data_IF_527096002520
#
_entry.id   IF_527096002520
#
_cell.length_a   1.000
_cell.length_b   1.000
_cell.length_c   1.000
_cell.angle_alpha   90.00
_cell.angle_beta   90.00
_cell.angle_gamma   90.00
#
_symmetry.space_group_name_H-M   'P 1'
#
loop_
_entity.id
_entity.type
_entity.pdbx_description
1 polymer ?
#
# COMPACT_ATOMS: atom_id res chain seq x y z
N UNK A 1 2.60 16.98 -17.72
CA UNK A 1 1.52 16.10 -17.30
C UNK A 1 1.60 15.28 -16.37
N UNK A 2 0.75 15.58 -15.55
CA UNK A 2 0.52 14.55 -14.75
C UNK A 2 0.58 13.29 -14.83
N UNK A 3 1.51 12.08 -15.24
CA UNK A 3 1.51 10.61 -15.02
C UNK A 3 0.45 10.22 -14.66
N UNK A 4 -0.67 9.37 -14.94
CA UNK A 4 -1.68 9.08 -14.18
C UNK A 4 -1.14 7.84 -13.24
N UNK A 5 -1.11 8.14 -12.37
CA UNK A 5 -0.70 6.67 -11.53
C UNK A 5 -1.07 5.56 -11.59
N UNK A 6 -0.15 4.72 -11.79
CA UNK A 6 -0.78 2.97 -12.85
C UNK A 6 -1.53 2.57 -11.07
N UNK A 7 -1.93 1.81 -11.46
CA UNK A 7 -2.55 0.60 -10.08
C UNK A 7 -1.86 0.06 -9.34
N UNK A 8 -0.47 -0.37 -9.94
CA UNK A 8 0.77 -1.02 -9.53
C UNK A 8 1.56 -0.08 -8.18
N UNK A 9 1.35 1.34 -9.13
CA UNK A 9 2.33 2.19 -7.92
C UNK A 9 1.32 2.92 -6.90
N UNK A 10 0.53 2.58 -7.01
CA UNK A 10 -1.21 2.79 -6.09
C UNK A 10 -1.07 2.31 -4.97
N UNK A 11 -1.24 0.83 -5.05
CA UNK A 11 -0.90 -0.23 -4.13
C UNK A 11 0.67 -0.31 -3.45
N UNK A 12 1.50 0.34 -4.08
CA UNK A 12 2.76 0.24 -3.64
C UNK A 12 3.08 1.74 -2.56
N UNK A 13 2.43 2.73 -3.02
CA UNK A 13 2.45 3.87 -1.92
C UNK A 13 1.38 3.79 -0.65
N UNK A 14 0.12 2.50 -0.88
CA UNK A 14 -0.51 2.08 0.43
C UNK A 14 0.50 1.08 1.11
N UNK A 15 1.39 0.40 0.39
CA UNK A 15 1.91 -0.86 1.02
C UNK A 15 3.05 0.03 2.16
N UNK A 16 3.69 0.99 1.14
CA UNK A 16 5.17 0.95 1.63
C UNK A 16 5.14 2.29 2.82
N UNK A 17 3.18 2.63 2.83
CA UNK A 17 3.04 3.67 3.86
C UNK A 17 3.00 3.09 5.29
N UNK A 18 2.34 1.87 5.18
CA UNK A 18 2.33 1.24 6.28
C UNK A 18 3.63 0.70 6.87
N UNK A 19 4.75 0.36 5.67
CA UNK A 19 6.00 -0.04 6.28
C UNK A 19 6.87 1.03 7.19
N UNK A 20 6.80 2.19 6.37
CA UNK A 20 7.02 3.28 6.80
C UNK A 20 6.99 3.63 8.21
N UNK A 21 5.96 3.34 8.58
CA UNK A 21 4.75 3.94 9.85
C UNK A 21 5.08 2.86 11.08
N UNK A 22 6.34 1.50 10.84
CA UNK A 22 6.20 0.79 11.73
C UNK A 22 5.92 -0.44 11.57
N UNK A 23 5.04 -0.99 10.21
CA UNK A 23 4.37 -1.56 9.79
C UNK A 23 3.00 -1.92 10.86
N UNK A 24 2.37 -0.74 11.43
CA UNK A 24 1.40 -0.65 12.22
C UNK A 24 0.71 0.99 12.09
N UNK A 25 0.08 0.74 11.16
CA UNK A 25 -0.83 2.24 11.55
C UNK A 25 -2.70 2.09 11.19
N UNK A 26 -2.84 2.90 11.54
CA UNK A 26 -4.59 3.41 11.69
C UNK A 26 -5.04 3.69 10.39
N UNK A 27 -6.03 3.34 9.90
CA UNK A 27 -6.70 4.15 9.11
C UNK A 27 -7.04 5.16 8.81
N UNK A 28 -7.18 6.26 9.59
CA UNK A 28 -6.89 7.27 9.46
C UNK A 28 -5.97 7.92 8.86
N UNK A 29 -4.64 7.67 9.23
CA UNK A 29 -3.24 7.80 9.33
C UNK A 29 -2.84 7.26 7.69
N UNK A 30 -3.06 6.27 7.94
CA UNK A 30 -2.85 5.77 6.11
C UNK A 30 -3.68 6.52 4.94
N UNK A 31 -4.95 6.85 5.10
CA UNK A 31 -5.68 7.16 4.33
C UNK A 31 -5.07 8.79 3.86
N UNK A 32 -4.40 9.71 5.24
CA UNK A 32 -3.31 10.91 4.70
C UNK A 32 -2.24 10.66 4.16
N UNK A 33 -1.56 9.59 4.36
CA UNK A 33 -0.70 9.39 3.96
C UNK A 33 -0.38 8.84 2.38
N UNK A 34 -1.49 7.91 2.06
CA UNK A 34 -1.57 7.42 1.09
C UNK A 34 -2.16 7.81 -0.51
N UNK A 35 -2.25 9.38 -0.44
CA UNK A 35 -3.12 10.79 -1.13
C UNK A 35 -3.76 10.07 -2.08
N UNK A 36 -5.08 9.23 -1.47
CA UNK A 36 -5.99 8.99 -1.76
C UNK A 36 -7.04 9.39 -1.94
N UNK A 37 -8.27 9.26 -2.57
CA UNK A 37 -9.82 10.00 -2.28
C UNK A 37 -10.42 8.78 -1.36
N UNK A 38 -10.79 9.14 -0.32
CA UNK A 38 -11.50 8.11 0.45
C UNK A 38 -12.21 6.67 0.33
N UNK A 39 -12.97 6.93 -1.33
CA UNK A 39 -13.40 5.90 -1.84
C UNK A 39 -12.58 4.98 -2.21
N UNK A 40 -11.41 5.56 -2.88
CA UNK A 40 -10.51 4.77 -3.60
C UNK A 40 -9.45 3.89 -2.63
N UNK A 41 -9.28 4.81 -1.22
CA UNK A 41 -8.59 4.01 -0.47
C UNK A 41 -9.32 2.88 0.11
N UNK A 42 -11.03 3.39 0.42
CA UNK A 42 -11.41 1.68 1.04
C UNK A 42 -11.50 0.60 -0.04
N UNK A 43 -11.71 0.81 -0.94
CA UNK A 43 -11.85 -0.10 -2.41
C UNK A 43 -9.85 -0.97 -2.30
N UNK A 44 -9.02 -0.07 -2.69
CA UNK A 44 -8.02 -0.67 -2.47
C UNK A 44 -7.48 -1.22 -1.23
N UNK A 45 -7.78 -0.76 0.09
CA UNK A 45 -7.27 -1.20 1.12
C UNK A 45 -8.12 -2.75 1.02
N UNK A 46 -9.42 -2.87 0.90
CA UNK A 46 -10.42 -3.70 1.01
C UNK A 46 -9.90 -4.80 -0.36
N UNK A 47 -9.51 -4.41 -0.85
CA UNK A 47 -8.99 -5.47 -1.85
C UNK A 47 -7.62 -6.29 -1.27
N UNK A 48 -6.49 -4.90 -0.80
CA UNK A 48 -5.21 -6.03 -0.56
C UNK A 48 -5.53 -6.53 0.96
N UNK A 49 -6.57 -6.12 1.52
CA UNK A 49 -7.02 -6.80 2.90
C UNK A 49 -7.11 -8.38 2.33
N UNK A 50 -8.44 -8.89 0.92
CA UNK A 50 -9.16 -9.42 0.84
C UNK A 50 -7.76 -10.51 -0.01
N UNK A 51 -6.96 -10.24 -0.46
CA UNK A 51 -5.38 -10.64 -1.16
C UNK A 51 -4.50 -11.17 0.00
N UNK A 52 -4.65 -10.67 1.29
CA UNK A 52 -3.95 -11.14 2.21
C UNK A 52 -2.74 -10.51 2.12
N UNK A 53 -2.41 -9.32 1.07
CA UNK A 53 -1.34 -8.38 1.26
C UNK A 53 -1.20 -7.44 2.62
N UNK A 54 -2.25 -7.19 3.22
CA UNK A 54 -2.13 -6.90 4.48
C UNK A 54 -3.15 -7.46 5.63
N UNK A 55 -2.84 -6.94 6.61
CA UNK A 55 -3.76 -7.63 8.00
C UNK A 55 -4.52 -6.46 8.72
N UNK A 56 -6.06 -6.21 8.86
CA UNK A 56 -6.13 -5.57 9.58
C UNK A 56 -6.25 -6.28 11.06
N UNK A 57 -6.15 -5.52 12.04
CA UNK A 57 -6.06 -6.02 13.36
C UNK A 57 -6.53 -5.15 14.72
N UNK A 58 -7.78 -5.38 15.56
CA UNK A 58 -8.57 -4.70 16.83
C UNK A 58 -9.83 -4.66 16.46
N UNK A 59 -10.42 -4.19 17.42
CA UNK A 59 -12.10 -3.84 17.51
C UNK A 59 -12.28 -2.44 17.05
N UNK A 60 -13.47 -1.58 16.73
CA UNK A 60 -14.02 -1.06 16.90
C UNK A 60 -13.35 0.35 17.05
N UNK A 61 -12.51 1.18 16.55
CA UNK A 61 -11.82 2.39 17.38
C UNK A 61 -10.57 2.49 17.30
N UNK A 62 -9.97 0.92 17.68
CA UNK A 62 -8.15 0.83 17.30
C UNK A 62 -7.67 -0.36 16.75
N UNK A 63 -8.27 -0.42 15.37
CA UNK A 63 -8.44 -0.52 14.22
C UNK A 63 -6.78 0.04 13.73
N UNK A 64 -6.01 -1.73 13.02
CA UNK A 64 -4.51 -0.83 12.62
C UNK A 64 -4.43 -2.22 11.53
N UNK A 65 -3.72 -1.76 10.40
CA UNK A 65 -3.47 -2.06 9.42
C UNK A 65 -1.89 -2.66 9.16
N UNK A 66 -1.35 -3.96 9.55
CA UNK A 66 -0.12 -4.14 8.96
C UNK A 66 -0.09 -5.37 7.84
N UNK A 67 1.41 -5.16 7.09
CA UNK A 67 1.74 -6.06 6.12
C UNK A 67 1.78 -7.39 6.33
N UNK A 68 1.04 -8.03 6.28
CA UNK A 68 1.75 -9.57 5.86
C UNK A 68 2.75 -9.93 5.07
N UNK A 69 4.08 -11.41 5.26
CA UNK A 69 5.01 -11.52 4.28
C UNK A 69 4.61 -11.07 2.94
N UNK A 70 2.94 -11.44 2.34
CA UNK A 70 3.01 -11.63 0.50
C UNK A 70 3.20 -10.01 0.56
N UNK A 71 2.82 -8.89 1.47
CA UNK A 71 2.41 -7.47 1.68
C UNK A 71 4.16 -6.97 1.24
N UNK A 72 5.03 -7.52 2.24
CA UNK A 72 6.37 -7.48 2.29
C UNK A 72 7.10 -7.90 0.84
N UNK A 73 6.86 -8.80 0.65
CA UNK A 73 7.38 -9.62 -0.64
C UNK A 73 7.07 -8.85 -2.25
N UNK A 74 5.90 -8.40 -2.14
CA UNK A 74 5.30 -7.43 -3.07
C UNK A 74 6.28 -5.96 -3.32
N UNK A 75 6.30 -5.23 -2.24
CA UNK A 75 7.33 -4.39 -1.72
C UNK A 75 8.69 -4.61 -2.52
N UNK A 76 9.60 -5.67 -2.10
CA UNK A 76 11.00 -5.98 -2.58
C UNK A 76 10.44 -6.39 -4.58
N UNK A 77 9.51 -6.81 -4.91
CA UNK A 77 9.69 -7.57 -6.24
C UNK A 77 8.95 -5.83 -6.55
N UNK A 78 8.57 -5.01 -6.46
CA UNK A 78 8.17 -3.74 -6.87
C UNK A 78 9.45 -3.41 -7.21
N UNK A 79 9.76 -2.88 -6.31
CA UNK A 79 11.47 -2.24 -6.45
C UNK A 79 12.38 -3.07 -7.69
N UNK A 80 12.69 -4.11 -7.76
CA UNK A 80 12.92 -4.73 -9.22
C UNK A 80 12.80 -4.63 -10.19
N UNK A 81 11.30 -4.45 -10.48
CA UNK A 81 10.65 -4.06 -11.34
C UNK A 81 10.95 -2.48 -11.75
N UNK A 82 10.89 -1.74 -10.92
CA UNK A 82 11.18 0.02 -11.09
C UNK A 82 12.94 0.08 -11.14
N UNK A 83 13.65 -0.65 -10.88
CA UNK A 83 14.98 -0.92 -11.53
C UNK A 83 15.22 -1.44 -12.17
N UNK A 84 14.47 -2.55 -13.06
CA UNK A 84 14.32 -2.79 -14.46
C UNK A 84 13.81 -1.64 -14.80
N UNK A 85 12.88 -1.10 -15.10
CA UNK A 85 12.73 0.04 -15.93
C UNK A 85 13.56 1.27 -15.94
N UNK A 86 14.26 1.78 -14.93
CA UNK A 86 14.93 2.75 -14.84
C UNK A 86 16.08 1.92 -15.18
N UNK A 87 16.56 0.98 -15.16
CA UNK A 87 18.50 0.60 -15.93
C UNK A 87 17.76 0.63 -17.77
N UNK A 88 16.47 0.58 -18.49
CA UNK A 88 16.40 0.24 -19.90
C UNK A 88 15.31 1.75 -20.01
N UNK A 89 15.89 2.74 -19.23
CA UNK A 89 15.18 4.06 -19.44
C UNK A 89 14.03 4.24 -19.99
N UNK A 90 12.63 3.57 -19.45
CA UNK A 90 11.42 3.31 -19.90
C UNK A 90 10.64 4.03 -19.31
#
# INVERSE_FOLDING_TARGET
MAKKRERLEVIYDILSAIRDDGNRIKPTRLLHKSNLSPQMFKEYVSEMNKKGFLAEQGEAGKRHYSLTDKGFRFLEQYKVIVKFIDDFGL
#
